data_IF_380456958263
#
_entry.id   IF_380456958263
#
_cell.length_a   1.000
_cell.length_b   1.000
_cell.length_c   1.000
_cell.angle_alpha   90.00
_cell.angle_beta   90.00
_cell.angle_gamma   90.00
#
_symmetry.space_group_name_H-M   'P 1'
#
loop_
_entity.id
_entity.type
_entity.pdbx_description
1 polymer ?
#
# COMPACT_ATOMS: atom_id res chain seq x y z
N UNK A 1 -7.68 8.50 5.64
CA UNK A 1 -6.43 8.70 6.64
C UNK A 1 -6.23 9.92 6.65
N UNK A 2 -6.51 11.15 6.12
CA UNK A 2 -6.33 12.52 6.98
C UNK A 2 -6.52 12.38 8.41
N UNK A 3 -7.81 12.59 8.95
CA UNK A 3 -8.48 12.24 10.58
C UNK A 3 -7.91 11.27 11.17
N UNK A 4 -7.52 10.00 10.96
CA UNK A 4 -6.62 9.25 11.69
C UNK A 4 -5.46 9.86 13.04
N UNK A 5 -5.22 10.11 13.94
CA UNK A 5 -4.34 10.64 14.97
C UNK A 5 -2.98 9.83 14.27
N UNK A 6 -1.64 10.45 14.83
CA UNK A 6 -0.64 9.41 13.88
C UNK A 6 -0.15 8.57 14.92
N UNK A 7 -0.65 8.78 16.47
CA UNK A 7 -0.73 7.68 17.44
C UNK A 7 -1.25 6.10 16.97
N UNK A 8 -2.61 6.62 16.90
CA UNK A 8 -3.56 5.41 16.74
C UNK A 8 -2.76 4.48 15.74
N UNK A 9 -2.54 5.85 14.30
CA UNK A 9 -1.98 4.56 13.27
C UNK A 9 -0.95 4.38 13.28
N UNK A 10 0.06 4.38 14.37
CA UNK A 10 1.10 3.34 14.68
C UNK A 10 0.94 2.72 15.32
N UNK A 11 -0.03 2.62 16.22
CA UNK A 11 -0.64 1.71 16.98
C UNK A 11 -0.93 0.28 16.37
N UNK A 12 -1.85 0.76 14.87
CA UNK A 12 -2.77 -0.06 14.12
C UNK A 12 -1.28 -1.10 13.39
N UNK A 13 -0.83 -0.01 12.93
CA UNK A 13 0.67 -0.57 12.09
C UNK A 13 1.38 -1.72 12.61
N UNK A 14 1.87 -1.27 14.16
CA UNK A 14 2.58 -2.51 14.79
C UNK A 14 1.86 -3.54 15.28
N UNK A 15 0.45 -3.63 15.31
CA UNK A 15 -0.38 -4.30 15.54
C UNK A 15 -0.45 -5.18 14.19
N UNK A 16 -0.41 -4.65 12.87
CA UNK A 16 0.00 -5.66 11.79
C UNK A 16 1.28 -6.39 11.34
N UNK A 17 2.65 -5.24 12.26
CA UNK A 17 3.89 -5.92 11.97
C UNK A 17 4.05 -7.49 12.66
N UNK A 18 3.36 -6.77 14.38
CA UNK A 18 3.81 -8.12 15.21
C UNK A 18 2.81 -9.38 15.34
N UNK A 19 1.38 -9.15 14.28
CA UNK A 19 0.56 -10.48 14.67
C UNK A 19 0.82 -10.83 12.89
N UNK A 20 1.88 -10.37 12.44
CA UNK A 20 2.07 -10.63 10.73
C UNK A 20 3.47 -11.44 10.88
N UNK A 21 4.31 -11.27 12.00
CA UNK A 21 5.62 -11.77 11.91
C UNK A 21 6.31 -11.18 10.75
N UNK A 22 5.91 -9.53 10.91
CA UNK A 22 6.83 -8.53 10.01
C UNK A 22 6.54 -8.54 8.72
N UNK A 23 5.62 -9.38 8.35
CA UNK A 23 5.18 -9.25 7.18
C UNK A 23 4.44 -7.90 6.49
N UNK A 24 3.03 -7.82 7.37
CA UNK A 24 2.35 -7.02 7.19
C UNK A 24 2.21 -5.77 7.90
N UNK A 25 1.72 -4.45 6.72
CA UNK A 25 1.87 -3.09 7.80
C UNK A 25 1.89 -2.38 6.67
N UNK A 26 1.36 -1.08 7.38
CA UNK A 26 0.86 0.13 6.03
C UNK A 26 2.19 0.69 6.17
N UNK A 27 3.86 0.60 6.85
CA UNK A 27 4.76 1.22 6.90
C UNK A 27 5.64 0.06 5.97
N UNK A 28 5.40 -1.08 5.78
CA UNK A 28 5.58 -2.20 4.69
C UNK A 28 5.44 -1.56 3.51
N UNK A 29 3.84 -1.35 3.64
CA UNK A 29 3.77 -0.64 2.00
C UNK A 29 4.13 0.28 1.52
N UNK A 30 4.67 1.39 2.13
CA UNK A 30 5.34 2.65 2.17
C UNK A 30 6.49 2.00 2.07
N UNK A 31 7.53 1.24 2.25
CA UNK A 31 8.89 0.81 1.90
C UNK A 31 8.50 0.47 0.58
N UNK A 32 7.43 -0.70 0.37
CA UNK A 32 7.54 -1.52 -1.16
C UNK A 32 7.57 0.05 -2.26
N UNK A 33 6.02 0.71 -1.64
CA UNK A 33 5.77 2.14 -2.76
C UNK A 33 7.21 2.34 -2.86
N UNK A 34 8.04 3.70 -1.85
CA UNK A 34 9.25 4.17 -2.23
C UNK A 34 10.43 3.22 -3.31
N UNK A 35 10.16 1.73 -3.01
CA UNK A 35 11.41 1.07 -3.77
C UNK A 35 10.82 0.79 -5.03
N UNK A 36 10.04 1.27 -5.68
CA UNK A 36 9.66 0.92 -6.98
C UNK A 36 9.68 2.38 -7.19
N UNK A 37 10.07 3.74 -7.07
CA UNK A 37 10.04 4.53 -7.26
C UNK A 37 8.76 5.53 -7.11
N UNK A 38 7.43 5.03 -6.09
CA UNK A 38 6.56 5.86 -5.78
C UNK A 38 6.59 6.71 -5.04
N UNK A 39 6.22 8.24 -5.39
CA UNK A 39 6.44 9.12 -4.28
C UNK A 39 4.83 9.29 -3.53
N UNK A 40 5.69 9.16 -2.33
CA UNK A 40 3.99 9.66 -1.69
C UNK A 40 3.35 11.01 -1.68
N UNK A 41 1.88 10.72 -1.90
CA UNK A 41 0.75 11.34 -2.15
C UNK A 41 0.71 11.16 -3.87
N UNK A 42 1.44 11.05 -4.68
CA UNK A 42 1.42 10.76 -6.03
C UNK A 42 0.78 9.47 -6.93
N UNK A 43 -0.06 9.38 -6.70
CA UNK A 43 -0.98 7.93 -7.19
C UNK A 43 -0.12 7.94 -8.98
N UNK A 44 0.29 8.60 -9.97
CA UNK A 44 0.39 8.26 -11.41
C UNK A 44 1.28 8.79 -11.62
N UNK A 45 2.51 8.04 -11.58
CA UNK A 45 3.90 7.81 -12.18
C UNK A 45 4.17 6.70 -12.90
N UNK A 46 3.84 7.27 -14.63
CA UNK A 46 3.87 6.44 -15.35
C UNK A 46 5.27 5.84 -15.43
N UNK A 47 5.81 5.02 -15.63
CA UNK A 47 7.26 4.73 -15.94
C UNK A 47 7.70 4.98 -17.90
N UNK A 48 8.77 5.51 -17.73
CA UNK A 48 9.85 5.33 -19.60
C UNK A 48 9.28 4.40 -19.61
N UNK A 49 8.44 3.59 -19.90
CA UNK A 49 9.02 1.99 -20.50
C UNK A 49 7.46 1.77 -21.75
N UNK A 50 7.94 1.17 -23.05
CA UNK A 50 7.18 1.60 -23.65
C UNK A 50 6.80 0.43 -23.60
N UNK A 51 5.92 -0.22 -22.67
CA UNK A 51 4.51 -1.32 -22.44
C UNK A 51 4.02 -0.42 -21.38
N UNK A 52 4.12 1.15 -21.10
CA UNK A 52 2.73 1.90 -20.26
C UNK A 52 2.67 1.22 -18.99
N UNK A 53 2.97 0.69 -18.27
CA UNK A 53 2.75 0.60 -16.59
C UNK A 53 3.10 1.71 -15.59
N UNK A 54 2.21 1.54 -15.30
CA UNK A 54 2.16 2.59 -13.94
C UNK A 54 2.60 1.86 -12.70
N UNK A 55 3.77 2.62 -11.81
CA UNK A 55 4.13 2.09 -10.72
C UNK A 55 3.01 1.64 -9.33
N UNK A 56 1.47 2.31 -9.79
CA UNK A 56 0.78 1.46 -9.42
C UNK A 56 0.85 -0.14 -9.40
N UNK A 57 0.36 -0.17 -11.04
CA UNK A 57 0.02 -2.02 -11.38
C UNK A 57 1.26 -2.12 -10.85
N UNK A 58 2.45 -2.23 -10.65
CA UNK A 58 3.63 -3.16 -10.62
C UNK A 58 3.35 -3.27 -8.65
N UNK A 59 3.44 -2.39 -8.24
CA UNK A 59 2.59 -2.35 -6.63
C UNK A 59 1.47 -3.25 -5.62
N UNK A 60 0.34 -3.28 -6.83
CA UNK A 60 -0.59 -4.25 -7.03
C UNK A 60 -0.70 -5.52 -7.20
N UNK A 61 0.73 -5.52 -8.37
CA UNK A 61 1.15 -7.38 -8.16
C UNK A 61 2.34 -7.76 -6.92
N UNK A 62 3.02 -6.89 -7.11
CA UNK A 62 3.64 -7.36 -6.03
C UNK A 62 3.04 -7.39 -4.51
N UNK A 63 1.97 -7.03 -4.17
CA UNK A 63 1.70 -7.16 -2.98
C UNK A 63 0.64 -8.15 -3.26
N UNK A 64 0.18 -8.74 -4.15
CA UNK A 64 -1.04 -9.84 -4.26
C UNK A 64 -1.94 -8.97 -4.95
N UNK A 65 -2.79 -8.04 -4.67
CA UNK A 65 -3.57 -7.52 -4.71
C UNK A 65 -4.10 -7.73 -6.33
N UNK A 66 -4.17 -8.55 -6.85
CA UNK A 66 -4.48 -8.62 -8.73
C UNK A 66 -3.90 -8.36 -9.76
N UNK A 67 -3.83 -8.32 -11.12
CA UNK A 67 -3.25 -8.11 -12.24
C UNK A 67 -4.11 -6.87 -12.73
N UNK A 68 -3.56 -6.55 -13.86
CA UNK A 68 -4.40 -5.03 -14.71
C UNK A 68 -5.34 -5.79 -14.68
N UNK A 69 -6.27 -6.82 -15.12
CA UNK A 69 -7.15 -7.53 -15.51
C UNK A 69 -8.33 -7.20 -14.21
N UNK A 70 -7.90 -8.10 -13.66
CA UNK A 70 -8.48 -8.80 -12.13
C UNK A 70 -8.09 -8.35 -11.14
N UNK A 71 -7.94 -6.57 -10.52
CA UNK A 71 -7.85 -5.92 -9.22
C UNK A 71 -8.27 -6.42 -8.37
N UNK A 72 -8.25 -6.58 -7.23
CA UNK A 72 -9.10 -6.76 -5.74
C UNK A 72 -10.20 -7.44 -5.81
N UNK A 73 -10.41 -8.79 -6.78
CA UNK A 73 -11.52 -9.63 -6.91
C UNK A 73 -11.17 -10.90 -6.26
N UNK A 74 -10.14 -11.11 -5.79
CA UNK A 74 -9.71 -12.54 -4.65
C UNK A 74 -8.56 -11.85 -3.48
N UNK A 75 -8.89 -10.69 -2.88
CA UNK A 75 -8.24 -10.77 -1.62
C UNK A 75 -8.14 -11.62 -0.48
N UNK A 76 -6.88 -12.43 -0.42
CA UNK A 76 -6.74 -13.44 0.77
C UNK A 76 -6.67 -13.25 2.00
N UNK A 77 -7.27 -13.08 3.30
CA UNK A 77 -6.92 -12.49 4.46
C UNK A 77 -6.03 -13.69 5.31
N UNK A 78 -5.25 -13.80 4.74
CA UNK A 78 -4.61 -15.32 5.76
C UNK A 78 -2.99 -14.53 5.58
N UNK A 79 -2.53 -15.29 6.40
CA UNK A 79 -0.59 -15.32 6.78
C UNK A 79 0.38 -16.34 5.74
N UNK A 80 -0.17 -16.49 5.00
CA UNK A 80 0.31 -17.15 3.89
C UNK A 80 0.79 -16.19 2.54
N UNK A 81 -0.55 -14.99 2.44
CA UNK A 81 -0.77 -13.60 1.55
C UNK A 81 0.91 -13.28 1.77
N UNK A 82 0.77 -12.21 0.25
CA UNK A 82 2.24 -12.05 -0.10
C UNK A 82 2.86 -10.84 1.08
N UNK A 83 4.39 -10.49 0.99
CA UNK A 83 4.65 -9.26 1.95
C UNK A 83 3.85 -8.20 1.28
N UNK A 84 3.54 -7.26 2.69
CA UNK A 84 2.67 -6.07 2.13
C UNK A 84 1.06 -6.26 1.89
N UNK A 85 0.85 -7.33 1.30
CA UNK A 85 -0.87 -8.10 0.89
C UNK A 85 -1.82 -7.32 1.95
N UNK A 86 -1.36 -7.37 3.40
CA UNK A 86 -2.34 -6.42 4.42
C UNK A 86 -1.66 -5.27 4.81
N UNK A 87 -2.75 -4.33 5.50
CA UNK A 87 -3.80 -4.53 5.53
C UNK A 87 -4.06 -3.36 3.97
N UNK A 88 -5.51 -4.21 3.66
CA UNK A 88 -6.31 -4.15 2.11
C UNK A 88 -7.19 -3.09 2.58
N UNK A 89 -7.51 -1.86 1.85
CA UNK A 89 -8.69 -1.61 1.72
C UNK A 89 -8.70 -0.70 0.59
N UNK A 90 -9.89 -0.88 -0.36
CA UNK A 90 -10.34 -0.15 -1.71
C UNK A 90 -10.91 1.07 -0.87
N UNK A 91 -11.14 1.73 -1.58
CA UNK A 91 -12.30 3.12 -1.85
C UNK A 91 -12.54 3.20 -3.07
N UNK A 92 -13.90 2.99 -3.62
CA UNK A 92 -14.29 3.35 -4.65
C UNK A 92 -14.18 4.94 -5.10
N UNK A 93 -13.98 5.28 -4.03
CA UNK A 93 -14.10 7.41 -3.84
C UNK A 93 -12.38 7.37 -4.19
N UNK A 94 -12.22 7.65 -5.09
CA UNK A 94 -10.83 7.54 -5.59
C UNK A 94 -9.48 8.51 -5.41
N UNK A 95 -10.02 9.59 -4.53
CA UNK A 95 -9.29 10.22 -4.07
C UNK A 95 -8.42 10.81 -2.84
N UNK A 96 -8.10 10.09 -2.03
CA UNK A 96 -7.71 10.37 -0.96
C UNK A 96 -7.12 8.39 0.20
N UNK A 97 -7.10 7.02 -0.55
CA UNK A 97 -6.91 6.37 0.50
C UNK A 97 -6.20 4.99 -0.36
N UNK A 98 -5.62 5.59 -1.54
CA UNK A 98 -4.84 4.04 -1.92
C UNK A 98 -3.37 4.93 -1.31
N UNK A 99 -2.28 3.71 -1.49
CA UNK A 99 -0.91 3.24 -0.80
C UNK A 99 -0.35 4.61 -1.08
N UNK A 100 -0.25 5.24 -2.21
CA UNK A 100 0.41 7.08 -1.86
C UNK A 100 0.25 7.96 -0.99
N UNK A 101 -1.07 7.45 -0.82
CA UNK A 101 -1.80 8.59 0.33
C UNK A 101 -1.30 8.42 1.48
N UNK A 102 -1.49 7.13 1.84
CA UNK A 102 -1.44 6.49 2.93
C UNK A 102 0.37 6.38 3.60
N UNK A 103 1.30 6.42 2.49
CA UNK A 103 2.77 6.35 2.50
C UNK A 103 3.28 8.22 3.02
N UNK A 104 2.64 9.26 2.30
CA UNK A 104 2.16 10.62 2.61
C UNK A 104 2.08 10.49 3.95
N UNK A 105 0.57 10.14 4.56
CA UNK A 105 0.54 10.03 5.69
C UNK A 105 1.63 10.16 6.82
N UNK A 106 1.94 8.69 6.55
CA UNK A 106 2.68 8.09 7.22
C UNK A 106 4.23 8.46 7.22
N UNK A 107 4.75 9.34 6.15
CA UNK A 107 5.98 10.20 6.40
C UNK A 107 5.44 11.46 7.55
N UNK A 108 4.34 12.30 7.02
CA UNK A 108 3.90 13.12 7.70
C UNK A 108 3.45 12.72 9.24
N UNK A 109 3.58 11.59 9.60
CA UNK A 109 3.39 11.22 11.17
C UNK A 109 4.86 10.14 11.31
N UNK A 110 6.14 10.70 10.86
CA UNK A 110 7.48 10.16 11.25
C UNK A 110 7.23 8.02 11.30
N UNK A 111 6.43 7.56 10.59
CA UNK A 111 6.25 6.59 10.45
C UNK A 111 6.97 5.71 9.13
#
# INVERSE_FOLDING_TARGET
MKNIPCKDLNKINQLWINYSNGKFGFSIQKQIWIKLGGKPGIFDVALAEPSGSYIADIFIKQVGWGDKDNRYKNIGYKISAPYGHLPFKTTTHVRNFGVPYTAEKLTKSNI
#
